data_IF_239020664908
#
_entry.id   IF_239020664908
#
_cell.length_a   1.000
_cell.length_b   1.000
_cell.length_c   1.000
_cell.angle_alpha   90.00
_cell.angle_beta   90.00
_cell.angle_gamma   90.00
#
_symmetry.space_group_name_H-M   'P 1'
#
loop_
_entity.id
_entity.type
_entity.pdbx_description
1 polymer ?
#
# COMPACT_ATOMS: atom_id res chain seq x y z
N UNK A 1 -9.32 28.45 37.36
CA UNK A 1 -9.95 28.14 35.61
C UNK A 1 -8.04 28.29 35.14
N UNK A 2 -7.38 28.88 35.57
CA UNK A 2 -5.92 29.25 35.01
C UNK A 2 -4.88 27.62 35.34
N UNK A 3 -5.35 27.08 36.39
CA UNK A 3 -4.91 25.82 37.39
C UNK A 3 -5.63 24.77 36.29
N UNK A 4 -6.23 24.65 35.65
CA UNK A 4 -6.81 23.52 34.81
C UNK A 4 -6.22 23.51 33.19
N UNK A 5 -6.03 24.82 32.47
CA UNK A 5 -5.18 24.91 31.60
C UNK A 5 -3.93 24.89 31.88
N UNK A 6 -2.54 25.37 33.19
CA UNK A 6 -1.30 24.71 32.98
C UNK A 6 -1.22 22.98 33.62
N UNK A 7 -2.23 22.51 33.84
CA UNK A 7 -2.67 20.82 34.08
C UNK A 7 -2.81 20.53 32.53
N UNK A 8 -3.22 20.55 32.12
CA UNK A 8 -3.47 20.47 30.31
C UNK A 8 -2.15 20.80 29.48
N UNK A 9 -1.75 21.51 29.68
CA UNK A 9 -0.36 21.78 29.36
C UNK A 9 0.64 20.98 29.93
N UNK A 10 0.79 20.73 30.76
CA UNK A 10 1.95 19.94 31.50
C UNK A 10 1.38 18.19 31.17
N UNK A 11 0.17 17.76 30.93
CA UNK A 11 0.33 17.09 30.48
C UNK A 11 0.27 16.38 29.02
N UNK A 12 0.03 17.61 28.11
CA UNK A 12 0.49 17.80 26.52
C UNK A 12 1.97 17.97 26.73
N UNK A 13 2.74 18.45 26.98
CA UNK A 13 4.03 18.89 27.25
C UNK A 13 4.71 17.56 27.72
N UNK A 14 4.00 16.64 28.13
CA UNK A 14 5.16 15.41 28.93
C UNK A 14 4.82 14.43 27.79
N UNK A 15 3.74 14.20 27.13
CA UNK A 15 3.14 13.36 25.87
C UNK A 15 4.04 13.97 24.90
N UNK A 16 4.42 15.32 24.85
CA UNK A 16 5.23 15.81 23.45
C UNK A 16 6.51 15.30 23.86
N UNK A 17 6.99 15.55 25.30
CA UNK A 17 8.42 15.14 25.73
C UNK A 17 8.98 13.44 25.13
N UNK A 18 7.60 13.06 25.93
CA UNK A 18 7.97 11.18 25.26
C UNK A 18 7.91 11.25 24.07
N UNK A 19 7.01 11.61 23.50
CA UNK A 19 7.52 11.69 21.60
C UNK A 19 8.70 11.81 21.62
N UNK A 20 8.93 12.88 21.39
CA UNK A 20 10.49 13.66 21.00
C UNK A 20 11.51 12.74 21.67
N UNK A 21 11.48 12.27 22.60
CA UNK A 21 12.46 10.78 23.26
C UNK A 21 12.22 9.70 22.62
N UNK A 22 11.10 9.10 22.16
CA UNK A 22 10.58 8.30 21.35
C UNK A 22 11.42 8.45 20.21
N UNK A 23 11.40 8.88 19.03
CA UNK A 23 11.85 10.05 17.91
C UNK A 23 13.65 9.59 18.18
N UNK A 24 14.10 9.88 19.27
CA UNK A 24 15.66 9.89 19.39
C UNK A 24 15.92 8.48 19.26
N UNK A 25 15.02 7.51 20.39
CA UNK A 25 15.32 6.48 20.42
C UNK A 25 15.06 5.25 19.14
N UNK A 26 14.34 5.90 18.07
CA UNK A 26 13.73 5.30 16.52
C UNK A 26 15.15 5.13 15.95
N UNK A 27 15.94 3.65 16.39
CA UNK A 27 16.70 3.00 15.06
C UNK A 27 16.39 3.54 13.85
N UNK A 28 17.36 3.58 13.03
CA UNK A 28 17.12 3.50 11.38
C UNK A 28 16.33 2.65 10.99
N UNK A 29 16.34 1.73 11.88
CA UNK A 29 15.55 0.02 11.68
C UNK A 29 14.23 0.26 11.93
N UNK A 30 13.79 0.98 13.10
CA UNK A 30 12.29 1.28 12.75
C UNK A 30 11.68 2.50 11.85
N UNK A 31 12.29 3.50 11.38
CA UNK A 31 12.85 4.27 10.44
C UNK A 31 12.40 3.63 9.15
N UNK A 32 12.93 2.45 8.90
CA UNK A 32 13.09 1.61 7.68
C UNK A 32 11.98 1.02 7.76
N UNK A 33 11.16 0.17 8.86
CA UNK A 33 9.98 -0.73 8.62
C UNK A 33 8.67 0.15 8.26
N UNK A 34 8.62 1.87 9.33
CA UNK A 34 7.44 2.18 9.21
C UNK A 34 7.56 2.41 7.42
N UNK A 35 8.36 3.10 6.66
CA UNK A 35 8.86 3.47 5.68
C UNK A 35 8.06 2.27 4.46
N UNK A 36 8.44 0.97 5.13
CA UNK A 36 8.28 0.00 4.27
C UNK A 36 6.29 -0.40 4.22
N UNK A 37 6.38 -0.31 5.37
CA UNK A 37 4.95 -0.82 5.70
C UNK A 37 3.72 0.90 5.02
N UNK A 38 4.56 1.89 4.93
CA UNK A 38 3.57 3.19 4.69
C UNK A 38 3.47 2.95 2.86
N UNK A 39 5.23 2.33 2.59
CA UNK A 39 5.10 2.31 0.45
C UNK A 39 3.99 0.88 0.24
N UNK A 40 4.16 0.03 1.28
CA UNK A 40 2.73 -1.26 0.98
C UNK A 40 1.57 -0.69 0.73
N UNK A 41 1.24 0.26 1.82
CA UNK A 41 -0.23 0.77 1.47
C UNK A 41 -0.58 1.57 0.51
N UNK A 42 0.03 2.49 0.02
CA UNK A 42 0.48 3.33 -1.30
C UNK A 42 -0.06 2.47 -2.38
N UNK A 43 1.12 1.38 -2.17
CA UNK A 43 1.00 0.77 -3.21
C UNK A 43 -0.46 -0.40 -3.98
N UNK A 44 -0.87 -0.84 -2.82
CA UNK A 44 -2.06 -1.44 -2.49
C UNK A 44 -3.57 -0.89 -2.79
N UNK A 45 -3.41 0.60 -2.43
CA UNK A 45 -4.63 1.48 -2.90
C UNK A 45 -4.44 1.62 -3.80
N UNK A 46 -3.52 2.33 -4.58
CA UNK A 46 -3.24 2.68 -6.33
C UNK A 46 -3.50 1.24 -7.20
N UNK A 47 -2.75 -0.01 -6.89
CA UNK A 47 -3.22 -1.34 -7.57
C UNK A 47 -5.24 -1.64 -7.65
N UNK A 48 -5.74 -1.17 -6.08
CA UNK A 48 -6.98 -1.12 -6.38
C UNK A 48 -7.95 -0.41 -6.81
N UNK A 49 -7.07 0.96 -6.89
CA UNK A 49 -7.88 1.97 -7.61
C UNK A 49 -8.07 1.88 -9.24
N UNK A 50 -7.12 0.94 -9.71
CA UNK A 50 -6.57 0.89 -10.87
C UNK A 50 -7.22 -0.52 -11.57
N UNK A 51 -7.51 -1.21 -10.39
CA UNK A 51 -8.61 -2.24 -10.94
C UNK A 51 -10.16 -1.82 -10.79
N UNK A 52 -10.23 -1.26 -10.03
CA UNK A 52 -11.50 -0.66 -10.29
C UNK A 52 -11.84 0.02 -11.34
N UNK A 53 -11.48 0.98 -11.37
CA UNK A 53 -11.82 1.43 -12.88
C UNK A 53 -11.53 1.22 -14.03
N UNK A 54 -10.35 -0.32 -14.22
CA UNK A 54 -10.79 -0.87 -15.38
C UNK A 54 -11.42 -2.07 -15.41
N UNK A 55 -11.72 -2.86 -14.42
CA UNK A 55 -12.93 -3.96 -14.13
C UNK A 55 -14.54 -3.14 -13.88
N UNK A 56 -14.62 -2.14 -13.07
CA UNK A 56 -15.68 -1.85 -12.68
C UNK A 56 -16.23 -2.48 -11.47
N UNK A 57 -15.44 -3.10 -10.81
CA UNK A 57 -15.37 -3.54 -9.58
C UNK A 57 -15.79 -2.87 -8.37
N UNK A 58 -15.99 -3.61 -7.23
CA UNK A 58 -16.30 -3.07 -6.27
C UNK A 58 -15.11 -2.72 -5.39
N UNK A 59 -14.46 -1.64 -4.76
CA UNK A 59 -13.09 -2.03 -4.00
C UNK A 59 -13.15 -2.75 -2.51
N UNK A 60 -14.25 -2.85 -2.13
CA UNK A 60 -14.31 -4.33 -1.25
C UNK A 60 -14.45 -5.17 -2.15
N UNK A 61 -14.61 -5.54 -3.14
CA UNK A 61 -14.25 -7.25 -3.83
C UNK A 61 -12.65 -7.58 -3.79
N UNK A 62 -12.21 -6.31 -4.13
CA UNK A 62 -10.57 -6.26 -4.14
C UNK A 62 -9.66 -6.44 -3.20
N UNK A 63 -9.97 -7.97 -2.77
CA UNK A 63 -8.91 -8.32 -1.73
C UNK A 63 -7.63 -8.75 -2.25
N UNK A 64 -6.76 -8.80 -1.02
CA UNK A 64 -5.21 -9.31 -1.86
C UNK A 64 -5.62 -10.84 -1.83
N UNK A 65 -6.64 -11.28 -1.91
CA UNK A 65 -6.47 -12.97 -2.06
C UNK A 65 -7.50 -13.26 -2.88
N UNK A 66 -7.99 -12.22 -3.24
CA UNK A 66 -8.86 -11.88 -5.08
C UNK A 66 -8.02 -12.25 -6.34
N UNK A 67 -8.99 -13.41 -6.83
CA UNK A 67 -8.12 -13.86 -8.03
C UNK A 67 -8.98 -13.07 -8.84
N UNK A 68 -8.06 -12.69 -10.33
CA UNK A 68 -8.39 -11.64 -11.24
C UNK A 68 -9.75 -12.53 -12.46
N UNK A 69 -8.95 -13.64 -12.12
CA UNK A 69 -10.32 -14.16 -13.26
C UNK A 69 -11.42 -15.25 -12.71
N UNK A 70 -11.04 -15.09 -11.75
CA UNK A 70 -12.13 -16.22 -10.38
C UNK A 70 -13.33 -15.13 -9.73
N UNK A 71 -12.40 -14.40 -8.95
CA UNK A 71 -13.25 -12.99 -8.27
C UNK A 71 -13.74 -11.96 -9.02
N UNK A 72 -12.64 -11.48 -9.37
CA UNK A 72 -12.93 -10.37 -10.45
C UNK A 72 -13.65 -10.32 -11.69
N UNK A 73 -13.28 -11.53 -12.01
CA UNK A 73 -14.43 -11.83 -13.30
C UNK A 73 -13.17 -11.37 -14.74
N UNK A 74 -12.14 -11.14 -14.81
CA UNK A 74 -11.43 -10.64 -15.49
C UNK A 74 -10.87 -11.69 -16.55
N UNK A 75 -10.96 -11.30 -17.93
CA UNK A 75 -10.23 -12.15 -18.89
C UNK A 75 -9.35 -12.04 -19.29
N UNK A 76 -8.33 -13.07 -19.93
CA UNK A 76 -7.00 -12.65 -20.43
C UNK A 76 -6.71 -11.63 -20.96
N UNK A 77 -7.41 -10.48 -21.28
CA UNK A 77 -7.42 -9.42 -21.84
C UNK A 77 -7.13 -8.32 -20.84
N UNK A 78 -8.64 -8.34 -20.22
CA UNK A 78 -7.97 -7.30 -19.12
C UNK A 78 -7.19 -8.06 -18.16
N UNK A 79 -6.76 -8.45 -18.26
CA UNK A 79 -5.32 -9.23 -17.15
C UNK A 79 -4.14 -8.29 -17.40
N UNK A 80 -3.90 -8.42 -19.20
CA UNK A 80 -2.84 -7.64 -19.66
C UNK A 80 -3.18 -6.16 -20.05
N UNK A 81 -4.35 -6.03 -19.87
CA UNK A 81 -4.35 -4.04 -19.50
C UNK A 81 -3.96 -3.89 -18.53
N UNK A 82 -4.25 -4.54 -17.21
CA UNK A 82 -3.87 -4.80 -16.27
C UNK A 82 -2.83 -4.33 -15.80
N UNK A 83 -2.09 -5.46 -16.40
CA UNK A 83 -0.34 -5.20 -16.19
C UNK A 83 0.03 -4.31 -17.27
N UNK A 84 -0.59 -3.90 -18.54
CA UNK A 84 0.03 -2.94 -18.66
C UNK A 84 0.08 -1.47 -18.49
N UNK A 85 -0.94 -1.09 -17.29
CA UNK A 85 -1.73 0.12 -16.75
C UNK A 85 -0.39 -0.12 -15.33
N UNK A 86 -0.19 -0.90 -14.63
CA UNK A 86 0.82 -1.11 -13.76
C UNK A 86 1.97 -0.98 -14.06
N UNK A 87 3.04 -1.01 -15.25
CA UNK A 87 3.71 -0.82 -15.97
C UNK A 87 4.06 0.67 -15.99
N UNK A 88 3.15 1.04 -16.76
CA UNK A 88 2.82 2.69 -16.61
C UNK A 88 2.97 3.47 -15.54
N UNK A 89 2.33 3.19 -14.14
CA UNK A 89 1.98 3.91 -13.18
C UNK A 89 2.82 3.74 -12.35
N UNK A 90 4.03 2.55 -11.77
CA UNK A 90 4.72 2.21 -11.43
C UNK A 90 6.09 2.31 -12.52
N UNK A 91 6.09 2.34 -13.31
CA UNK A 91 7.29 2.59 -13.90
C UNK A 91 8.38 0.98 -13.61
N UNK A 92 8.01 -0.26 -13.89
CA UNK A 92 8.67 -1.11 -13.71
C UNK A 92 8.13 -1.75 -15.05
N UNK A 93 8.63 -2.81 -15.15
CA UNK A 93 8.65 -3.75 -17.10
C UNK A 93 8.09 -4.96 -16.15
N UNK A 94 6.52 -5.96 -16.24
CA UNK A 94 6.28 -6.42 -16.19
C UNK A 94 6.54 -8.17 -17.40
N UNK A 95 7.43 -8.89 -17.31
CA UNK A 95 7.50 -9.76 -18.68
C UNK A 95 6.59 -10.88 -18.56
N UNK A 96 5.65 -11.18 -19.62
CA UNK A 96 4.65 -11.98 -20.01
C UNK A 96 4.90 -13.10 -19.31
N UNK A 97 6.10 -13.80 -19.17
CA UNK A 97 6.21 -15.13 -17.58
C UNK A 97 5.96 -14.53 -16.51
N UNK A 98 5.74 -13.51 -16.05
CA UNK A 98 5.72 -13.27 -14.83
C UNK A 98 3.77 -12.88 -15.30
N UNK A 99 3.67 -12.05 -15.58
CA UNK A 99 2.26 -11.92 -16.10
C UNK A 99 1.40 -13.30 -15.58
N UNK A 100 1.44 -13.96 -16.43
CA UNK A 100 0.70 -15.52 -16.18
C UNK A 100 1.26 -16.27 -14.55
N UNK A 101 1.61 -15.86 -14.32
CA UNK A 101 1.98 -16.27 -12.77
C UNK A 101 1.32 -15.12 -11.61
N UNK A 102 0.82 -14.44 -11.98
CA UNK A 102 -0.02 -13.06 -11.36
C UNK A 102 -0.86 -13.72 -11.83
N UNK A 103 -1.95 -14.67 -10.86
CA UNK A 103 -3.20 -14.76 -10.63
C UNK A 103 -4.18 -14.07 -9.64
N UNK A 104 -3.57 -13.59 -8.82
CA UNK A 104 -4.14 -12.76 -7.33
C UNK A 104 -3.56 -11.30 -7.68
N UNK A 105 -4.02 -10.09 -6.63
CA UNK A 105 -3.65 -8.94 -6.78
C UNK A 105 -3.02 -9.11 -5.87
N UNK A 106 -2.94 -9.87 -4.47
CA UNK A 106 -1.68 -10.24 -3.56
C UNK A 106 -0.14 -10.14 -4.65
N UNK A 107 -0.47 -11.27 -5.47
CA UNK A 107 0.87 -11.40 -6.63
C UNK A 107 1.38 -10.20 -7.29
N UNK A 108 0.05 -9.29 -7.59
CA UNK A 108 0.98 -7.97 -8.42
C UNK A 108 1.51 -7.31 -7.61
N UNK A 109 0.65 -6.67 -5.94
CA UNK A 109 1.73 -6.34 -5.08
C UNK A 109 2.86 -6.62 -4.85
N UNK A 110 2.98 -7.73 -4.52
CA UNK A 110 4.12 -8.22 -4.40
C UNK A 110 4.88 -7.82 -5.56
N UNK A 111 4.84 -8.34 -6.45
CA UNK A 111 5.84 -7.97 -7.52
C UNK A 111 6.42 -6.58 -7.91
N UNK A 112 4.85 -6.02 -7.90
CA UNK A 112 5.26 -4.34 -7.90
C UNK A 112 6.23 -3.82 -6.84
N UNK A 113 6.20 -4.11 -5.42
CA UNK A 113 6.90 -4.21 -4.61
C UNK A 113 8.34 -4.71 -4.33
N UNK A 114 8.74 -5.59 -5.14
CA UNK A 114 9.96 -6.39 -4.99
C UNK A 114 10.61 -5.18 -6.63
N UNK A 115 10.07 -4.82 -7.50
CA UNK A 115 10.62 -3.76 -8.63
C UNK A 115 10.61 -2.86 -8.52
N UNK A 116 9.42 -1.54 -8.19
CA UNK A 116 9.22 -0.82 -7.45
C UNK A 116 10.42 0.19 -6.72
N UNK A 117 11.06 1.11 -7.28
CA UNK A 117 12.55 1.75 -7.55
C UNK A 117 12.36 2.93 -6.10
#
# INVERSE_FOLDING_TARGET
MCKKSHLFARIFGQVNKCLHLCKRKENKIIRLLTKKLKVMSEIQERVKAIIVDKLGVEESEVTMEASFTNDLGADSLDTVELIMEFEKEFGISIPDDQAEKIGSVGDAVAYIEANAK
#
